data_IF_477880149492
#
_entry.id   IF_477880149492
#
_cell.length_a   1.000
_cell.length_b   1.000
_cell.length_c   1.000
_cell.angle_alpha   90.00
_cell.angle_beta   90.00
_cell.angle_gamma   90.00
#
_symmetry.space_group_name_H-M   'P 1'
#
loop_
_entity.id
_entity.type
_entity.pdbx_description
1 polymer ?
#
# COMPACT_ATOMS: atom_id res chain seq x y z
N UNK A 1 0.66 13.96 -3.75
CA UNK A 1 0.69 12.40 -3.55
C UNK A 1 1.35 12.12 -5.06
N UNK A 2 1.81 10.74 -5.23
CA UNK A 2 2.91 10.41 -5.93
C UNK A 2 1.60 9.87 -7.56
N UNK A 3 2.16 10.20 -8.41
CA UNK A 3 1.58 10.12 -9.72
C UNK A 3 0.77 8.89 -10.03
N UNK A 4 -0.37 8.85 -9.74
CA UNK A 4 -1.38 7.25 -10.10
C UNK A 4 -1.21 6.85 -11.82
N UNK A 5 -0.71 6.92 -12.33
CA UNK A 5 -0.25 6.83 -13.89
C UNK A 5 0.99 5.97 -13.55
N UNK A 6 1.50 5.91 -12.98
CA UNK A 6 2.92 6.01 -12.47
C UNK A 6 3.11 4.58 -11.55
N UNK A 7 2.24 4.76 -10.39
CA UNK A 7 2.64 3.64 -9.44
C UNK A 7 1.05 2.30 -9.74
N UNK A 8 0.44 2.50 -10.75
CA UNK A 8 -0.53 1.27 -11.05
C UNK A 8 0.52 0.16 -12.54
N UNK A 9 1.30 0.99 -13.01
CA UNK A 9 2.13 0.22 -13.61
C UNK A 9 2.87 -0.10 -12.86
N UNK A 10 3.95 -0.23 -12.08
CA UNK A 10 5.26 -0.24 -11.37
C UNK A 10 4.89 -0.21 -9.65
N UNK A 11 4.73 -1.52 -9.34
CA UNK A 11 5.10 -1.25 -7.74
C UNK A 11 5.79 -0.66 -6.90
N UNK A 12 5.57 0.42 -6.09
CA UNK A 12 6.47 1.37 -5.80
C UNK A 12 6.76 0.85 -4.36
N UNK A 13 6.50 0.02 -3.77
CA UNK A 13 6.18 -0.56 -1.71
C UNK A 13 7.03 0.09 -1.06
N UNK A 14 8.11 1.12 -1.47
CA UNK A 14 9.22 1.86 -0.77
C UNK A 14 8.06 3.45 -0.67
N UNK A 15 7.92 3.45 -1.87
CA UNK A 15 7.37 5.50 -2.21
C UNK A 15 6.29 5.31 -1.51
N UNK A 16 5.19 4.04 -1.59
CA UNK A 16 3.66 4.20 -0.55
C UNK A 16 3.99 4.68 0.85
N UNK A 17 5.03 3.85 1.68
CA UNK A 17 5.16 4.30 2.86
C UNK A 17 5.53 6.00 3.43
N UNK A 18 6.64 6.44 2.29
CA UNK A 18 6.82 7.45 2.95
C UNK A 18 5.62 8.64 2.25
N UNK A 19 4.93 8.35 1.13
CA UNK A 19 3.58 8.99 0.82
C UNK A 19 2.95 9.50 1.89
N UNK A 20 2.55 8.67 2.52
CA UNK A 20 1.64 8.28 3.89
C UNK A 20 2.27 9.12 5.07
N UNK A 21 3.49 8.71 5.56
CA UNK A 21 4.36 9.36 6.42
C UNK A 21 4.25 10.99 6.34
N UNK A 22 4.44 11.34 4.92
CA UNK A 22 4.27 12.85 4.38
C UNK A 22 2.85 13.59 4.58
N UNK A 23 1.83 12.54 4.40
CA UNK A 23 0.59 12.93 3.85
C UNK A 23 -0.46 13.18 5.49
N UNK A 24 -0.05 12.11 6.55
CA UNK A 24 -0.59 12.24 7.67
C UNK A 24 -0.61 13.27 8.45
N UNK A 25 0.73 14.40 8.07
CA UNK A 25 0.42 15.45 9.22
C UNK A 25 0.40 16.78 8.25
N UNK A 26 0.01 16.45 6.79
CA UNK A 26 -0.26 17.53 6.03
C UNK A 26 -1.94 17.96 6.46
N UNK A 27 -2.17 18.57 7.26
CA UNK A 27 -3.25 19.30 8.00
C UNK A 27 -4.18 20.23 7.02
N UNK A 28 -3.57 20.69 6.05
CA UNK A 28 -4.28 21.35 5.01
C UNK A 28 -5.68 20.79 4.01
N UNK A 29 -5.52 19.03 4.16
CA UNK A 29 -6.41 18.82 3.12
C UNK A 29 -7.48 17.58 4.33
N UNK A 30 -7.10 18.27 5.63
CA UNK A 30 -8.33 17.49 6.56
C UNK A 30 -8.77 18.19 7.72
N UNK A 31 -8.00 19.47 7.53
CA UNK A 31 -9.16 20.00 8.53
C UNK A 31 -10.22 21.41 8.01
N UNK A 32 -11.21 20.93 8.55
CA UNK A 32 -12.64 21.59 7.58
C UNK A 32 -12.52 20.95 6.60
N UNK A 33 -12.51 19.37 6.29
CA UNK A 33 -13.99 18.36 5.88
C UNK A 33 -14.56 17.82 6.95
N UNK A 34 -15.78 17.82 6.51
CA UNK A 34 -17.42 17.17 7.17
C UNK A 34 -16.78 15.72 7.59
N UNK A 35 -16.01 15.23 7.22
CA UNK A 35 -15.16 13.71 7.51
C UNK A 35 -14.26 13.49 7.54
N UNK A 36 -13.24 14.66 7.94
CA UNK A 36 -12.18 14.84 8.67
C UNK A 36 -11.59 13.76 9.89
N UNK A 37 -10.98 12.44 9.39
CA UNK A 37 -10.32 11.65 10.44
C UNK A 37 -9.80 12.31 12.20
N UNK A 38 -10.25 12.06 12.99
CA UNK A 38 -9.85 12.77 14.24
C UNK A 38 -8.80 12.52 14.61
N UNK A 39 -8.09 11.00 14.49
CA UNK A 39 -6.88 10.26 14.96
C UNK A 39 -6.08 10.11 13.65
N UNK A 40 -4.78 10.58 13.97
CA UNK A 40 -3.63 10.32 12.98
C UNK A 40 -4.02 8.48 12.57
N UNK A 41 -3.65 7.56 13.41
CA UNK A 41 -4.33 6.08 12.70
C UNK A 41 -5.08 6.24 11.73
N UNK A 42 -6.36 7.10 11.82
CA UNK A 42 -7.23 6.62 10.78
C UNK A 42 -6.80 7.26 9.73
N UNK A 43 -6.01 8.27 9.70
CA UNK A 43 -5.99 8.63 8.66
C UNK A 43 -5.07 8.40 7.88
N UNK A 44 -4.04 7.14 8.69
CA UNK A 44 -3.08 6.51 8.02
C UNK A 44 -3.69 5.10 6.63
N UNK A 45 -4.79 4.84 7.76
CA UNK A 45 -5.94 4.20 7.21
C UNK A 45 -6.30 4.39 6.20
N UNK A 46 -7.33 5.41 6.11
CA UNK A 46 -7.63 5.86 5.11
C UNK A 46 -6.44 6.00 3.69
N UNK A 47 -5.55 6.80 4.43
CA UNK A 47 -4.11 6.84 3.01
C UNK A 47 -3.95 5.40 2.42
N UNK A 48 -3.61 4.77 3.53
CA UNK A 48 -3.17 3.56 2.83
C UNK A 48 -4.17 2.41 2.35
N UNK A 49 -5.52 2.23 2.61
CA UNK A 49 -6.72 2.27 1.81
C UNK A 49 -6.56 2.64 0.44
N UNK A 50 -6.59 3.59 0.18
CA UNK A 50 -6.56 4.55 -0.85
C UNK A 50 -5.54 3.89 -1.84
N UNK A 51 -4.49 3.91 -1.51
CA UNK A 51 -3.09 3.21 -1.87
C UNK A 51 -3.20 2.07 -2.40
N UNK A 52 -3.32 0.88 -1.85
CA UNK A 52 -3.94 -0.48 -1.89
C UNK A 52 -4.93 -0.65 -2.78
N UNK A 53 -6.12 0.36 -3.02
CA UNK A 53 -7.00 0.19 -3.87
C UNK A 53 -6.66 0.22 -5.57
N UNK A 54 -5.64 0.75 -5.74
CA UNK A 54 -4.88 0.84 -7.15
C UNK A 54 -3.76 0.18 -7.24
N UNK A 55 -2.82 0.01 -6.42
CA UNK A 55 -1.53 -0.86 -6.52
C UNK A 55 -2.03 -2.67 -6.27
N UNK A 56 -2.88 -2.67 -4.86
CA UNK A 56 -3.17 -4.47 -5.38
C UNK A 56 -3.47 -4.78 -6.25
N UNK A 57 -3.19 -6.25 -5.95
CA UNK A 57 -3.12 -6.75 -7.25
C UNK A 57 -4.98 -7.29 -7.18
N UNK A 58 -5.71 -6.98 -8.61
CA UNK A 58 -7.08 -7.26 -8.82
C UNK A 58 -7.72 -8.81 -8.60
N UNK A 59 -6.77 -9.58 -9.13
CA UNK A 59 -6.63 -11.13 -8.60
C UNK A 59 -5.39 -11.73 -8.68
N UNK A 60 -5.75 -12.99 -8.02
CA UNK A 60 -4.75 -13.60 -7.43
C UNK A 60 -4.25 -14.36 -8.92
N UNK A 61 -3.26 -14.17 -9.44
CA UNK A 61 -2.75 -14.63 -10.58
C UNK A 61 -1.62 -15.80 -10.19
N UNK A 62 -2.24 -17.34 -9.70
CA UNK A 62 -1.77 -18.36 -9.55
C UNK A 62 -0.99 -18.67 -10.79
N UNK A 63 0.58 -19.48 -10.27
CA UNK A 63 1.20 -19.90 -11.33
C UNK A 63 2.01 -21.37 -10.47
N UNK A 64 1.08 -22.61 -11.40
CA UNK A 64 2.00 -24.07 -10.57
C UNK A 64 3.70 -23.48 -10.71
N UNK A 65 4.10 -23.36 -11.95
CA UNK A 65 5.62 -23.26 -12.11
C UNK A 65 6.45 -22.75 -11.12
N UNK A 66 5.78 -21.04 -10.72
CA UNK A 66 6.28 -19.99 -10.21
C UNK A 66 6.32 -19.87 -8.72
N UNK A 67 5.36 -20.50 -8.14
CA UNK A 67 4.26 -20.28 -7.35
C UNK A 67 4.73 -21.48 -6.30
N UNK A 68 5.81 -22.82 -7.16
CA UNK A 68 6.25 -23.65 -6.32
C UNK A 68 7.11 -23.27 -5.07
N UNK A 69 6.81 -23.33 -3.78
CA UNK A 69 7.47 -23.21 -2.64
C UNK A 69 8.33 -24.90 -2.26
N UNK A 70 9.56 -25.00 -2.43
CA UNK A 70 10.23 -25.78 -1.81
C UNK A 70 10.63 -25.51 -0.39
N UNK A 71 10.76 -26.15 0.35
CA UNK A 71 11.04 -25.40 1.74
C UNK A 71 12.39 -26.42 1.77
N UNK A 72 13.50 -26.01 2.19
CA UNK A 72 14.43 -27.04 2.49
C UNK A 72 14.28 -27.18 3.94
N UNK A 73 13.91 -28.15 4.39
CA UNK A 73 13.88 -29.03 5.64
C UNK A 73 14.88 -29.13 6.13
N UNK A 74 15.07 -28.93 7.89
CA UNK A 74 16.81 -29.05 8.36
C UNK A 74 17.42 -29.76 8.34
N UNK A 75 17.06 -31.19 7.71
CA UNK A 75 17.74 -32.58 7.66
C UNK A 75 17.72 -32.90 6.55
N UNK A 76 17.70 -31.87 4.78
CA UNK A 76 18.34 -32.54 3.85
C UNK A 76 20.10 -32.17 3.35
N UNK A 77 20.38 -32.99 3.41
CA UNK A 77 21.66 -32.51 3.31
C UNK A 77 22.17 -32.13 1.91
#
# INVERSE_FOLDING_TARGET
MLNKDIFTHVPLSSADSTNVARNIGIDKSWVGSPYAPASKETRTQVLVERIESFNSASSLNYNAERDVFTPQLAFEV
#
